data_IF_076644182290
#
_entry.id   IF_076644182290
#
_cell.length_a   1.000
_cell.length_b   1.000
_cell.length_c   1.000
_cell.angle_alpha   90.00
_cell.angle_beta   90.00
_cell.angle_gamma   90.00
#
_symmetry.space_group_name_H-M   'P 1'
#
loop_
_entity.id
_entity.type
_entity.pdbx_description
1 polymer ?
#
# COMPACT_ATOMS: atom_id res chain seq x y z
N UNK A 1 -3.87 8.50 -9.20
CA UNK A 1 -3.44 7.78 -10.11
C UNK A 1 -4.70 6.51 -10.45
N UNK A 2 -4.65 5.91 -9.48
CA UNK A 2 -5.92 4.68 -10.20
C UNK A 2 -6.86 5.14 -11.17
N UNK A 3 -7.83 6.26 -10.44
CA UNK A 3 -8.46 7.04 -11.51
C UNK A 3 -8.13 7.10 -12.60
N UNK A 4 -7.21 7.65 -12.83
CA UNK A 4 -6.44 8.24 -14.19
C UNK A 4 -6.33 6.71 -14.81
N UNK A 5 -5.82 5.85 -13.89
CA UNK A 5 -5.20 4.59 -14.41
C UNK A 5 -6.59 3.75 -15.40
N UNK A 6 -7.86 3.95 -14.84
CA UNK A 6 -8.88 3.41 -15.20
C UNK A 6 -9.40 4.16 -16.62
N UNK A 7 -9.27 5.33 -16.03
CA UNK A 7 -10.24 6.58 -17.06
C UNK A 7 -9.16 6.43 -18.64
N UNK A 8 -7.56 6.02 -18.42
CA UNK A 8 -7.39 5.91 -19.75
C UNK A 8 -6.28 4.78 -20.28
N UNK A 9 -6.45 3.97 -19.63
CA UNK A 9 -6.00 2.51 -20.19
C UNK A 9 -7.21 1.47 -20.13
N UNK A 10 -7.69 1.62 -21.20
CA UNK A 10 -9.15 0.09 -21.63
C UNK A 10 -8.93 -1.23 -21.16
N UNK A 11 -10.03 -1.35 -20.77
CA UNK A 11 -9.98 -2.80 -20.48
C UNK A 11 -8.84 -3.46 -19.56
N UNK A 12 -9.03 -2.24 -18.16
CA UNK A 12 -8.32 -1.98 -16.98
C UNK A 12 -8.78 -3.02 -15.68
N UNK A 13 -8.89 -3.72 -14.90
CA UNK A 13 -9.02 -4.26 -13.54
C UNK A 13 -8.22 -3.99 -12.48
N UNK A 14 -8.79 -3.11 -11.66
CA UNK A 14 -7.85 -2.47 -10.55
C UNK A 14 -8.84 -2.33 -9.47
N UNK A 15 -7.78 -3.05 -8.48
CA UNK A 15 -8.09 -4.31 -7.04
C UNK A 15 -7.63 -3.18 -5.99
N UNK A 16 -8.36 -2.22 -5.34
CA UNK A 16 -8.35 -1.18 -4.16
C UNK A 16 -8.60 -2.25 -2.63
N UNK A 17 -7.45 -3.21 -2.02
CA UNK A 17 -7.66 -3.77 -0.99
C UNK A 17 -7.27 -2.81 0.24
N UNK A 18 -7.66 -2.89 1.31
CA UNK A 18 -7.24 -2.40 2.32
C UNK A 18 -7.08 -3.41 3.97
N UNK A 19 -6.34 -3.75 4.89
CA UNK A 19 -6.98 -4.59 5.63
C UNK A 19 -8.48 -4.68 6.81
N UNK A 20 -9.31 -3.19 6.65
CA UNK A 20 -10.65 -3.07 6.80
C UNK A 20 -11.14 -2.65 5.91
N UNK A 21 -12.75 -3.11 5.47
CA UNK A 21 -13.57 -2.45 4.74
C UNK A 21 -13.83 -1.24 4.78
N UNK A 22 -14.36 -0.71 5.60
CA UNK A 22 -13.69 0.70 6.09
C UNK A 22 -12.66 1.57 5.43
N UNK A 23 -11.76 0.58 5.27
CA UNK A 23 -10.43 1.96 4.67
C UNK A 23 -10.78 1.44 3.17
N UNK A 24 -10.98 0.49 2.97
CA UNK A 24 -11.46 0.01 1.37
C UNK A 24 -12.28 1.50 0.73
N UNK A 25 -13.66 1.39 1.33
CA UNK A 25 -14.49 2.00 1.21
C UNK A 25 -13.90 3.60 1.02
N UNK A 26 -13.33 4.09 2.22
CA UNK A 26 -13.13 5.25 2.25
C UNK A 26 -12.32 6.05 0.71
N UNK A 27 -11.22 4.79 0.43
CA UNK A 27 -10.45 4.85 -0.47
C UNK A 27 -11.32 4.97 -1.51
N UNK A 28 -12.18 4.54 -2.17
CA UNK A 28 -13.66 3.94 -2.84
C UNK A 28 -14.08 5.82 -2.84
N UNK A 29 -14.32 6.26 -2.21
CA UNK A 29 -15.01 7.56 -1.67
C UNK A 29 -14.39 8.49 -2.22
N UNK A 30 -12.99 9.03 -2.23
CA UNK A 30 -12.02 9.58 -2.77
C UNK A 30 -12.04 9.34 -3.72
N UNK A 31 -11.63 8.14 -4.60
CA UNK A 31 -12.10 7.87 -5.88
C UNK A 31 -13.59 8.20 -7.05
N UNK A 32 -14.00 8.72 -6.11
CA UNK A 32 -15.44 9.12 -6.60
C UNK A 32 -15.46 10.72 -6.31
N UNK A 33 -15.18 11.03 -5.43
CA UNK A 33 -14.82 12.77 -5.46
C UNK A 33 -14.10 13.68 -6.29
N UNK A 34 -12.84 12.50 -6.98
CA UNK A 34 -12.53 12.59 -7.36
C UNK A 34 -12.61 13.01 -9.07
N UNK A 35 -13.29 11.96 -9.26
CA UNK A 35 -14.05 11.64 -10.37
C UNK A 35 -15.06 12.53 -10.77
N UNK A 36 -15.96 12.82 -9.69
CA UNK A 36 -17.19 13.86 -9.94
C UNK A 36 -16.12 15.40 -10.54
N UNK A 37 -15.19 15.50 -9.44
CA UNK A 37 -14.77 16.68 -9.56
C UNK A 37 -13.90 16.60 -11.50
N UNK A 38 -14.01 16.03 -12.36
CA UNK A 38 -13.34 16.54 -13.48
C UNK A 38 -14.46 16.57 -14.29
N UNK A 39 -13.89 17.82 -15.09
CA UNK A 39 -14.99 18.64 -16.43
C UNK A 39 -15.29 17.48 -17.19
N UNK A 40 -16.61 17.27 -17.40
CA UNK A 40 -17.21 16.80 -18.42
C UNK A 40 -16.85 16.08 -19.65
N UNK A 41 -16.10 17.07 -20.39
CA UNK A 41 -15.10 17.17 -21.61
C UNK A 41 -14.10 15.90 -21.42
N UNK A 42 -13.49 15.94 -20.28
CA UNK A 42 -12.50 14.93 -20.05
C UNK A 42 -12.76 13.86 -19.34
N UNK A 43 -13.93 13.44 -18.80
CA UNK A 43 -14.54 12.39 -17.91
C UNK A 43 -15.09 10.94 -18.66
N UNK A 44 -14.65 10.06 -18.42
CA UNK A 44 -15.02 9.01 -18.73
C UNK A 44 -16.35 8.87 -18.22
N UNK A 45 -17.22 7.91 -19.31
CA UNK A 45 -18.59 7.69 -18.77
C UNK A 45 -18.71 6.38 -17.96
N UNK A 46 -19.60 6.18 -17.04
CA UNK A 46 -19.71 5.17 -16.35
C UNK A 46 -20.66 4.34 -16.50
N UNK A 47 -20.37 3.06 -16.17
CA UNK A 47 -21.88 2.34 -16.45
C UNK A 47 -21.99 1.64 -14.71
N UNK A 48 -21.31 1.61 -14.26
CA UNK A 48 -21.59 1.02 -12.86
C UNK A 48 -21.25 2.23 -11.86
N UNK A 49 -21.83 2.41 -10.84
CA UNK A 49 -21.30 3.73 -9.65
C UNK A 49 -22.09 3.09 -8.34
N UNK A 50 -21.32 2.36 -7.80
CA UNK A 50 -22.11 1.86 -5.73
C UNK A 50 -20.42 2.59 -5.49
N UNK A 51 -21.05 1.72 -3.64
CA UNK A 51 -20.00 2.19 -2.87
C UNK A 51 -18.25 1.54 -3.14
N UNK A 52 -18.43 0.45 -3.78
CA UNK A 52 -17.08 -0.73 -3.42
C UNK A 52 -17.02 -1.14 -5.15
N UNK A 53 -17.58 -0.11 -6.36
CA UNK A 53 -16.78 -1.00 -7.25
C UNK A 53 -17.47 0.51 -8.35
N UNK A 54 -16.33 0.92 -9.21
CA UNK A 54 -16.98 1.91 -10.24
C UNK A 54 -16.52 1.25 -11.87
N UNK A 55 -17.12 1.25 -12.55
CA UNK A 55 -17.28 0.66 -13.87
C UNK A 55 -16.97 1.75 -15.24
N UNK A 56 -16.32 1.77 -15.90
CA UNK A 56 -16.04 2.89 -17.04
C UNK A 56 -17.17 2.18 -18.43
N UNK A 57 -16.81 3.08 -19.31
CA UNK A 57 -17.60 2.78 -20.48
C UNK A 57 -16.42 1.81 -21.12
N UNK A 58 -15.20 2.49 -21.01
CA UNK A 58 -13.91 2.07 -21.88
C UNK A 58 -13.64 0.53 -21.05
N UNK A 59 -14.79 -0.68 -20.78
CA UNK A 59 -14.45 -1.87 -20.06
C UNK A 59 -13.52 -1.75 -18.98
N UNK A 60 -13.14 -0.30 -18.17
CA UNK A 60 -12.45 -0.41 -17.56
C UNK A 60 -12.90 -0.68 -15.54
N UNK A 61 -12.82 -0.93 -14.86
CA UNK A 61 -13.49 -1.26 -13.22
C UNK A 61 -12.54 -1.43 -12.63
N UNK A 62 -12.81 -0.65 -11.64
CA UNK A 62 -12.23 -0.09 -9.96
C UNK A 62 -12.87 -1.03 -8.82
N UNK A 63 -12.61 -1.58 -8.25
CA UNK A 63 -13.41 -2.74 -7.32
C UNK A 63 -12.27 -2.29 -5.89
N UNK A 64 -13.30 -2.22 -4.78
CA UNK A 64 -12.52 -1.96 -3.65
C UNK A 64 -12.89 -2.96 -2.39
N UNK A 65 -12.12 -3.95 -1.97
CA UNK A 65 -12.58 -4.90 -1.50
C UNK A 65 -11.73 -5.15 0.18
N UNK A 66 -12.23 -5.88 1.19
CA UNK A 66 -11.18 -6.07 2.55
C UNK A 66 -9.84 -7.11 1.80
N UNK A 67 -8.82 -7.00 2.53
CA UNK A 67 -7.84 -7.80 2.02
C UNK A 67 -7.89 -9.22 2.99
N UNK A 68 -8.33 -10.29 2.20
CA UNK A 68 -8.56 -11.80 2.42
C UNK A 68 -7.93 -12.76 1.73
N UNK A 69 -7.51 -13.99 1.79
CA UNK A 69 -6.69 -14.94 1.65
C UNK A 69 -7.66 -15.23 -0.30
N UNK A 70 -9.00 -15.02 -0.46
CA UNK A 70 -9.36 -15.18 -1.02
C UNK A 70 -9.58 -13.74 -2.40
N UNK A 71 -8.99 -12.65 -1.52
CA UNK A 71 -9.69 -11.31 -2.16
C UNK A 71 -8.84 -11.51 -3.31
N UNK A 72 -9.41 -11.19 -4.93
CA UNK A 72 -8.92 -10.82 -6.47
C UNK A 72 -8.75 -12.16 -6.70
N UNK A 73 -8.97 -13.01 -5.60
CA UNK A 73 -8.86 -14.67 -6.75
C UNK A 73 -9.84 -14.59 -8.01
N UNK A 74 -9.57 -15.02 -9.50
CA UNK A 74 -10.53 -15.28 -10.71
C UNK A 74 -10.68 -14.05 -10.92
N UNK A 75 -9.63 -12.91 -10.67
CA UNK A 75 -10.45 -11.63 -11.28
C UNK A 75 -8.49 -11.71 -12.05
N UNK A 76 -8.62 -11.60 -13.64
CA UNK A 76 -7.54 -10.72 -14.62
C UNK A 76 -7.23 -8.92 -14.14
N UNK A 77 -6.25 -8.99 -13.02
CA UNK A 77 -5.96 -7.89 -12.72
C UNK A 77 -4.94 -7.50 -13.58
N UNK A 78 -5.02 -5.81 -13.83
CA UNK A 78 -4.22 -4.87 -14.35
C UNK A 78 -3.14 -4.17 -13.52
N UNK A 79 -4.00 -3.83 -12.06
CA UNK A 79 -3.15 -2.73 -11.21
C UNK A 79 -4.36 -3.56 -9.82
N UNK A 80 -3.33 -3.47 -9.05
CA UNK A 80 -3.78 -4.09 -7.38
C UNK A 80 -2.83 -2.50 -6.48
N UNK A 81 -4.21 -2.09 -5.81
CA UNK A 81 -3.45 -0.97 -4.59
C UNK A 81 -3.48 -1.43 -3.32
N UNK A 82 -2.94 -1.81 -2.56
CA UNK A 82 -2.93 -2.69 -1.02
C UNK A 82 -2.50 -1.20 -0.33
N UNK A 83 -3.48 -1.02 0.61
CA UNK A 83 -3.58 0.02 1.77
C UNK A 83 -3.28 -0.63 3.16
N UNK A 84 -2.36 0.38 3.95
CA UNK A 84 -2.25 0.02 5.24
C UNK A 84 -1.69 -1.82 5.31
N UNK A 85 -1.22 -2.52 3.96
CA UNK A 85 -0.82 -3.87 4.47
C UNK A 85 0.33 -4.26 5.30
N UNK A 86 0.57 -3.78 6.07
CA UNK A 86 1.60 -3.80 7.20
C UNK A 86 0.90 -4.38 8.31
N UNK A 87 -0.67 -4.07 8.52
CA UNK A 87 -1.39 -4.22 9.53
C UNK A 87 -2.89 -5.74 9.01
N UNK A 88 -2.68 -6.16 7.59
CA UNK A 88 -3.32 -7.30 6.99
C UNK A 88 -2.66 -8.35 8.21
N UNK A 89 -3.21 -9.56 9.00
CA UNK A 89 -3.10 -10.54 9.51
C UNK A 89 -1.76 -11.42 9.01
N UNK A 90 -1.00 -11.74 9.69
CA UNK A 90 0.31 -12.34 9.00
C UNK A 90 -0.28 -13.55 8.04
N UNK A 91 -0.49 -14.49 8.54
CA UNK A 91 -1.35 -15.48 7.94
C UNK A 91 -2.45 -15.18 6.83
N UNK A 92 -3.38 -14.13 6.71
CA UNK A 92 -3.94 -13.34 5.83
C UNK A 92 -3.07 -12.93 4.60
N UNK A 93 -2.09 -12.19 4.57
CA UNK A 93 -1.19 -11.31 4.06
C UNK A 93 -0.19 -12.28 3.35
N UNK A 94 -0.14 -13.26 4.39
CA UNK A 94 0.52 -14.12 3.47
C UNK A 94 0.06 -15.06 2.00
N UNK A 95 -1.14 -15.28 2.47
CA UNK A 95 -2.03 -16.23 1.47
C UNK A 95 -1.78 -15.29 0.61
N UNK A 96 -2.55 -14.35 0.61
CA UNK A 96 -2.93 -13.09 -0.10
C UNK A 96 -1.67 -12.72 -1.03
N UNK A 97 -0.19 -12.28 -0.09
CA UNK A 97 0.59 -12.15 -1.54
C UNK A 97 0.81 -12.98 -2.68
N UNK A 98 1.03 -14.45 -1.57
CA UNK A 98 0.89 -15.66 -2.65
C UNK A 98 -0.24 -15.76 -3.78
N UNK A 99 -1.37 -15.30 -3.98
CA UNK A 99 -2.62 -15.61 -4.47
C UNK A 99 -2.39 -14.83 -5.61
N UNK A 100 -1.58 -13.52 -5.29
CA UNK A 100 -1.76 -12.42 -6.03
C UNK A 100 -0.21 -12.19 -6.83
N UNK A 101 0.91 -13.39 -6.57
CA UNK A 101 1.85 -13.17 -7.76
C UNK A 101 1.71 -13.85 -9.12
N UNK A 102 1.10 -14.95 -9.40
CA UNK A 102 0.45 -14.90 -10.55
C UNK A 102 0.25 -13.87 -11.51
N UNK A 103 -0.54 -13.06 -11.09
CA UNK A 103 -0.75 -11.52 -11.26
C UNK A 103 0.17 -10.49 -11.59
N UNK A 104 1.08 -10.66 -10.52
CA UNK A 104 2.31 -9.46 -11.40
C UNK A 104 3.35 -10.20 -12.53
N UNK A 105 3.67 -11.50 -12.25
CA UNK A 105 3.81 -12.26 -13.10
C UNK A 105 3.86 -12.10 -14.80
N UNK A 106 2.38 -12.04 -14.86
CA UNK A 106 2.04 -11.95 -16.38
C UNK A 106 2.02 -10.16 -16.49
N UNK A 107 2.76 -9.44 -16.32
CA UNK A 107 2.48 -7.68 -16.03
C UNK A 107 1.96 -6.98 -15.54
N UNK A 108 0.72 -7.78 -14.51
CA UNK A 108 0.20 -6.92 -13.53
C UNK A 108 1.12 -5.99 -12.49
N UNK A 109 0.48 -4.61 -12.52
CA UNK A 109 1.17 -4.07 -11.10
C UNK A 109 0.74 -3.62 -9.75
N UNK A 110 1.57 -3.30 -9.24
CA UNK A 110 1.22 -2.85 -7.54
C UNK A 110 1.60 -1.99 -6.59
N UNK A 111 0.81 -1.50 -6.04
CA UNK A 111 1.24 -0.31 -5.33
C UNK A 111 1.13 -0.87 -3.82
N UNK A 112 2.23 -0.35 -2.87
CA UNK A 112 1.45 -0.86 -1.66
C UNK A 112 1.86 0.19 -0.60
N UNK A 113 1.11 0.34 0.01
CA UNK A 113 1.42 1.78 1.42
C UNK A 113 0.92 1.42 2.84
N UNK A 114 2.22 1.54 3.35
CA UNK A 114 1.62 1.35 5.05
C UNK A 114 2.53 2.16 5.38
N UNK A 115 2.57 2.00 6.65
CA UNK A 115 3.24 2.49 8.00
C UNK A 115 4.14 0.94 8.47
N UNK A 116 4.64 1.27 8.91
CA UNK A 116 5.48 -0.37 8.94
C UNK A 116 5.04 -0.55 10.68
N UNK A 117 4.91 -1.69 10.56
CA UNK A 117 4.73 -2.59 11.41
C UNK A 117 5.41 -3.48 12.30
N UNK A 118 5.59 -5.10 12.38
CA UNK A 118 6.39 -5.57 12.67
C UNK A 118 7.10 -6.33 11.55
N UNK A 119 8.81 -6.48 11.96
CA UNK A 119 9.94 -6.72 11.32
C UNK A 119 9.93 -7.76 10.28
N UNK A 120 8.99 -8.83 10.90
CA UNK A 120 9.37 -10.45 10.66
C UNK A 120 7.45 -10.62 9.67
N UNK A 121 6.86 -9.36 9.58
CA UNK A 121 5.74 -9.73 8.33
C UNK A 121 6.03 -9.63 6.87
N UNK A 122 4.61 -9.81 6.20
CA UNK A 122 4.58 -10.28 4.80
C UNK A 122 5.43 -8.51 4.32
N UNK A 123 4.75 -7.90 4.53
CA UNK A 123 5.02 -6.11 4.06
C UNK A 123 6.86 -5.94 4.65
N UNK A 124 7.21 -6.33 5.61
CA UNK A 124 8.72 -6.10 5.84
C UNK A 124 9.56 -6.65 5.57
N UNK A 125 8.86 -7.81 4.64
CA UNK A 125 9.86 -9.10 4.04
C UNK A 125 10.10 -8.02 2.51
N UNK A 126 8.78 -7.81 1.78
CA UNK A 126 8.77 -6.88 0.63
C UNK A 126 9.64 -5.73 0.49
N UNK A 127 9.76 -4.62 1.40
CA UNK A 127 10.37 -3.55 1.70
C UNK A 127 11.99 -3.94 1.72
N UNK A 128 11.99 -4.91 2.39
CA UNK A 128 13.44 -5.04 2.57
C UNK A 128 14.11 -5.59 1.40
N UNK A 129 13.33 -5.92 0.59
CA UNK A 129 13.98 -6.56 -1.11
C UNK A 129 13.83 -5.28 -1.56
N UNK A 130 12.78 -4.66 -1.58
CA UNK A 130 12.53 -3.13 -2.17
C UNK A 130 13.60 -2.06 -2.03
N UNK A 131 14.04 -2.14 -1.30
CA UNK A 131 15.36 -0.97 -1.14
C UNK A 131 17.11 -1.82 -1.29
N UNK A 132 16.70 -2.94 -1.41
CA UNK A 132 17.46 -3.97 -1.98
C UNK A 132 18.08 -3.77 -3.24
N UNK A 133 18.83 -2.58 -3.64
CA UNK A 133 18.69 -1.67 -5.09
C UNK A 133 20.26 -2.48 -5.97
N UNK A 134 21.25 -2.78 -5.65
CA UNK A 134 22.21 -3.31 -5.82
C UNK A 134 22.18 -5.03 -6.34
N UNK A 135 22.32 -5.57 -7.14
CA UNK A 135 22.44 -6.75 -7.84
C UNK A 135 23.44 -7.79 -7.37
N UNK A 136 23.89 -8.73 -7.59
CA UNK A 136 24.59 -9.56 -7.31
C UNK A 136 25.90 -9.51 -7.75
N UNK A 137 26.10 -8.77 -8.87
CA UNK A 137 27.59 -8.04 -9.28
C UNK A 137 27.84 -7.38 -9.23
N UNK A 138 26.98 -6.34 -8.01
CA UNK A 138 27.56 -4.88 -7.39
C UNK A 138 27.11 -3.77 -8.21
N UNK A 139 26.19 -3.84 -9.28
CA UNK A 139 25.29 -2.64 -10.28
C UNK A 139 24.31 -2.07 -9.31
N UNK A 140 24.56 -0.94 -9.70
CA UNK A 140 22.76 -0.21 -8.90
C UNK A 140 21.32 -0.56 -10.17
N UNK A 141 20.39 -0.41 -9.50
CA UNK A 141 19.51 -0.67 -10.25
C UNK A 141 18.22 0.31 -9.57
N UNK A 142 17.33 0.51 -10.76
CA UNK A 142 16.05 1.49 -10.52
C UNK A 142 15.62 1.21 -9.19
N UNK A 143 15.17 -0.38 -9.23
CA UNK A 143 13.90 -0.76 -8.66
C UNK A 143 14.83 -2.18 -7.69
N UNK A 144 14.24 -2.45 -6.33
CA UNK A 144 14.89 -3.33 -5.64
C UNK A 144 14.75 -4.49 -6.32
N UNK A 145 15.35 -5.72 -5.59
CA UNK A 145 15.94 -7.30 -6.04
C UNK A 145 14.72 -8.05 -6.71
N UNK A 146 13.32 -7.36 -5.82
CA UNK A 146 11.91 -8.54 -6.23
C UNK A 146 10.93 -7.20 -6.97
N UNK A 147 11.74 -6.51 -7.70
CA UNK A 147 10.85 -5.71 -8.92
C UNK A 147 10.57 -4.51 -8.47
N UNK A 148 9.93 -4.22 -7.19
CA UNK A 148 9.57 -2.96 -6.53
C UNK A 148 10.61 -1.47 -6.16
N UNK A 149 10.03 -0.34 -6.53
CA UNK A 149 10.82 0.32 -6.39
C UNK A 149 9.82 1.18 -4.47
N UNK A 150 11.07 0.99 -3.87
CA UNK A 150 11.04 1.61 -2.42
C UNK A 150 10.69 3.38 -2.07
N UNK A 151 9.88 3.82 -2.02
CA UNK A 151 9.88 5.68 -1.42
C UNK A 151 9.36 5.41 -0.24
N UNK A 152 10.15 6.03 0.85
CA UNK A 152 9.80 6.44 2.28
C UNK A 152 9.65 7.65 2.21
N UNK A 153 8.57 8.12 3.08
CA UNK A 153 7.81 8.86 3.58
C UNK A 153 8.28 9.54 4.74
N UNK A 154 9.01 10.52 5.13
CA UNK A 154 9.03 11.09 6.43
C UNK A 154 8.67 11.97 7.17
N UNK A 155 8.24 12.34 8.19
CA UNK A 155 7.56 13.97 8.90
C UNK A 155 8.36 15.01 8.21
N UNK A 156 10.21 15.07 8.08
CA UNK A 156 10.68 16.42 7.53
C UNK A 156 10.28 16.60 6.19
N UNK A 157 10.19 15.74 5.56
CA UNK A 157 9.36 15.92 4.06
C UNK A 157 8.24 16.37 3.68
N UNK A 158 7.63 17.06 4.78
CA UNK A 158 6.15 17.31 4.89
C UNK A 158 6.50 19.06 5.11
N UNK A 159 6.19 19.98 4.36
CA UNK A 159 6.30 20.97 4.22
C UNK A 159 6.38 21.59 5.09
N UNK A 160 4.97 21.64 5.63
CA UNK A 160 4.02 22.22 6.43
C UNK A 160 4.79 21.16 8.53
N UNK A 161 5.68 20.23 8.70
CA UNK A 161 6.03 19.90 9.18
C UNK A 161 7.57 20.44 10.06
N UNK A 162 8.00 21.03 10.87
CA UNK A 162 8.98 21.52 11.85
C UNK A 162 9.70 20.31 12.73
N UNK A 163 10.94 21.01 13.48
CA UNK A 163 11.19 20.27 14.75
C UNK A 163 10.53 20.38 15.84
N UNK A 164 9.22 21.65 15.95
CA UNK A 164 8.60 21.99 16.98
C UNK A 164 7.48 21.16 16.97
N UNK A 165 6.86 20.99 15.58
CA UNK A 165 5.46 20.62 15.53
C UNK A 165 6.14 18.65 15.86
N UNK A 166 7.18 18.10 15.05
CA UNK A 166 7.84 16.82 15.89
C UNK A 166 7.64 16.43 17.14
N UNK A 167 8.54 17.91 18.08
CA UNK A 167 8.40 17.60 19.74
C UNK A 167 6.84 17.59 19.84
N UNK A 168 6.48 18.40 19.45
CA UNK A 168 4.77 18.38 20.00
C UNK A 168 3.94 17.03 20.23
N UNK A 169 4.02 16.73 18.29
CA UNK A 169 3.73 15.43 18.32
C UNK A 169 4.08 14.09 19.22
N UNK A 170 5.44 14.15 19.29
CA UNK A 170 6.30 12.77 19.79
C UNK A 170 5.76 13.10 21.77
N UNK A 171 5.86 14.09 22.20
CA UNK A 171 5.11 14.51 23.20
C UNK A 171 3.10 14.00 23.27
N UNK A 172 2.71 14.36 22.79
CA UNK A 172 1.44 13.49 22.42
C UNK A 172 1.05 12.19 22.33
N UNK A 173 2.11 11.23 21.03
CA UNK A 173 1.74 10.17 21.11
C UNK A 173 3.02 9.17 21.93
N UNK A 174 3.96 9.77 22.38
CA UNK A 174 5.15 9.00 22.61
C UNK A 174 6.11 8.36 21.29
N UNK A 175 7.51 8.59 21.94
CA UNK A 175 8.82 8.45 21.21
C UNK A 175 8.50 7.16 20.30
N UNK A 176 8.19 5.92 20.61
CA UNK A 176 7.90 4.72 19.90
C UNK A 176 6.90 4.79 18.74
N UNK A 177 5.78 5.31 19.48
CA UNK A 177 4.87 5.34 18.39
C UNK A 177 5.31 6.98 16.90
N UNK A 178 6.03 7.60 17.89
CA UNK A 178 6.81 8.71 16.31
C UNK A 178 7.60 8.11 15.52
N UNK A 179 8.34 6.95 16.11
CA UNK A 179 9.33 6.30 15.09
C UNK A 179 8.47 5.85 14.57
N UNK A 180 7.65 5.35 14.88
CA UNK A 180 6.79 4.25 13.69
C UNK A 180 6.35 5.04 12.75
N UNK A 181 5.33 5.79 12.88
CA UNK A 181 4.27 6.45 12.45
C UNK A 181 4.78 7.95 11.25
N UNK A 182 5.92 8.15 11.55
CA UNK A 182 6.63 9.57 11.08
C UNK A 182 7.96 9.12 11.05
N UNK A 183 8.31 8.27 11.56
CA UNK A 183 10.12 8.21 10.64
C UNK A 183 10.33 6.86 10.12
N UNK A 184 8.71 6.21 10.04
CA UNK A 184 8.75 4.93 9.37
C UNK A 184 9.70 3.58 9.96
N UNK A 185 10.31 3.89 10.64
CA UNK A 185 10.60 2.76 11.97
C UNK A 185 10.39 1.57 11.76
N UNK A 186 10.02 0.05 11.33
CA UNK A 186 10.07 -0.89 11.85
C UNK A 186 9.67 -1.11 13.76
N UNK A 187 9.03 -2.38 14.38
CA UNK A 187 9.10 -2.41 15.61
C UNK A 187 9.78 -3.86 15.34
N UNK A 188 10.88 -3.94 16.51
CA UNK A 188 11.43 -4.89 16.70
C UNK A 188 11.22 -6.06 17.48
N UNK A 189 10.24 -6.77 17.71
CA UNK A 189 10.09 -7.57 18.66
C UNK A 189 11.33 -8.50 19.46
N UNK A 190 11.81 -8.14 20.49
CA UNK A 190 12.63 -9.06 20.82
C UNK A 190 11.78 -9.79 21.73
N UNK A 191 11.51 -11.01 21.18
CA UNK A 191 11.15 -12.17 21.65
C UNK A 191 11.91 -12.85 22.98
N UNK A 192 12.91 -12.06 23.31
CA UNK A 192 13.73 -12.40 24.84
C UNK A 192 12.91 -11.92 25.81
N UNK A 193 12.34 -12.83 26.90
CA UNK A 193 11.15 -12.86 27.69
C UNK A 193 12.12 -11.99 28.83
N UNK A 194 13.69 -11.94 28.56
CA UNK A 194 14.59 -11.12 29.29
C UNK A 194 14.88 -9.84 28.71
N UNK A 195 14.63 -8.75 29.79
CA UNK A 195 14.97 -7.34 28.93
C UNK A 195 16.79 -7.51 28.81
N UNK A 196 17.21 -7.45 27.72
CA UNK A 196 18.90 -7.58 27.54
C UNK A 196 19.99 -6.57 28.55
N UNK A 197 18.63 -5.07 29.23
CA UNK A 197 19.36 -4.65 30.06
C UNK A 197 19.56 -4.89 31.21
N UNK A 198 18.83 -6.11 31.82
CA UNK A 198 18.72 -6.85 33.01
C UNK A 198 20.09 -7.99 33.05
N UNK A 199 20.77 -7.62 31.94
CA UNK A 199 22.06 -9.04 31.97
C UNK A 199 23.07 -8.16 32.31
N UNK A 200 23.44 -6.87 32.76
CA UNK A 200 24.57 -6.24 32.73
C UNK A 200 24.46 -5.88 34.21
#
# INVERSE_FOLDING_TARGET
YLLWFAMFKPDSTILVAAHKAAGAQEIMQRIRYAYESIPNHIRAGVVEYNKTSLTFDNGSRIVASTTTENTGRGMSLTLVYLDEFAFVPPRIAKEFWTSLSPTLSTGGKCIITSTPNSDDDTFAGIWNQAIKTVDEYGNEQDVGINGFKGYLATWDQHPDRDSDWATEEMSRIGEERFRREHECEFIIYDETLIDSLALT
#
